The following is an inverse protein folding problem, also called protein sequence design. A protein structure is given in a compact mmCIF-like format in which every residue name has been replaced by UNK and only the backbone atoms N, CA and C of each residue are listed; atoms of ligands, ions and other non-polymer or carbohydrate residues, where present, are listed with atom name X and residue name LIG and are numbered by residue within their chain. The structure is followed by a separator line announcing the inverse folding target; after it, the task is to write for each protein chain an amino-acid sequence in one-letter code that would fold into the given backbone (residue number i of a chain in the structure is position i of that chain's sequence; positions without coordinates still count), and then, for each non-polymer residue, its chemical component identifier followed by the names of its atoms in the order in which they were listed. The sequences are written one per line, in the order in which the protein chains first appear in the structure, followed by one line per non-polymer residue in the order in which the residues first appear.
data_IF_859866848773
#
_entry.id   IF_859866848773
#
_cell.length_a   1.000
_cell.length_b   1.000
_cell.length_c   1.000
_cell.angle_alpha   90.00
_cell.angle_beta   90.00
_cell.angle_gamma   90.00
#
_symmetry.space_group_name_H-M   'P 1'
#
loop_
_entity.id
_entity.type
_entity.pdbx_description
1 polymer ?
#
# COMPACT_ATOMS: atom_id res chain seq x y z
N UNK A 1 -3.59 -11.66 -11.04
CA UNK A 1 -3.28 -10.74 -9.39
C UNK A 1 -3.37 -9.12 -9.69
N UNK A 2 -4.06 -8.37 -9.08
CA UNK A 2 -3.91 -6.78 -8.71
C UNK A 2 -3.17 -6.76 -8.06
N UNK A 3 -2.25 -5.76 -7.30
CA UNK A 3 -1.75 -5.43 -6.69
C UNK A 3 -2.29 -3.59 -6.52
N UNK A 4 -2.42 -3.11 -5.48
CA UNK A 4 -2.60 -1.59 -5.24
C UNK A 4 -1.62 -1.66 -4.28
N UNK A 5 -1.13 -0.22 -4.90
CA UNK A 5 0.41 0.32 -4.04
C UNK A 5 0.45 1.53 -3.95
N UNK A 6 0.44 2.50 -2.47
CA UNK A 6 0.52 3.74 -2.23
C UNK A 6 1.55 4.27 -2.54
N UNK A 7 1.31 5.02 -3.63
CA UNK A 7 2.77 5.92 -3.89
C UNK A 7 3.30 7.54 -3.26
N UNK A 8 2.30 7.48 -2.01
CA UNK A 8 2.23 8.98 -1.29
C UNK A 8 2.78 8.62 -0.35
N UNK A 9 3.05 7.47 0.63
CA UNK A 9 3.35 6.55 1.47
C UNK A 9 5.51 6.44 1.69
N UNK A 10 5.97 7.50 2.50
CA UNK A 10 7.20 6.37 2.96
C UNK A 10 8.09 7.83 2.40
N UNK A 11 9.45 8.18 2.77
CA UNK A 11 10.33 9.27 2.98
C UNK A 11 10.46 9.65 1.56
N UNK A 12 10.35 8.30 0.43
CA UNK A 12 11.13 8.31 -0.52
C UNK A 12 9.91 8.49 -2.05
N UNK A 13 8.84 8.61 -1.54
CA UNK A 13 7.45 8.96 -2.19
C UNK A 13 7.42 10.13 -3.28
N UNK A 14 6.91 10.33 -4.32
CA UNK A 14 6.45 9.12 -4.95
C UNK A 14 7.51 8.23 -5.77
N UNK A 15 8.26 8.87 -5.79
CA UNK A 15 9.68 8.36 -6.41
C UNK A 15 10.23 6.66 -6.49
N UNK A 16 10.52 6.67 -5.10
CA UNK A 16 11.00 5.18 -4.87
C UNK A 16 9.92 4.41 -5.16
N UNK A 17 8.24 4.26 -4.79
CA UNK A 17 7.26 3.55 -5.02
C UNK A 17 7.05 3.04 -6.53
N UNK A 18 6.91 4.50 -7.46
CA UNK A 18 6.85 4.15 -8.85
C UNK A 18 8.15 3.22 -9.76
N UNK A 19 8.79 4.15 -8.89
CA UNK A 19 10.10 2.74 -9.49
C UNK A 19 9.92 0.89 -9.35
N UNK A 20 9.61 1.26 -8.09
CA UNK A 20 9.51 -0.13 -7.95
C UNK A 20 8.35 -1.07 -8.47
N UNK A 21 7.03 -0.06 -8.91
CA UNK A 21 5.91 -0.68 -10.00
C UNK A 21 6.73 -1.05 -10.97
N UNK A 22 7.55 -0.20 -11.70
CA UNK A 22 8.00 -0.29 -13.15
C UNK A 22 9.21 -1.50 -12.98
N UNK A 23 9.60 -1.44 -12.16
CA UNK A 23 10.87 -2.70 -12.00
C UNK A 23 10.09 -4.26 -11.90
N UNK A 24 9.08 -4.09 -10.97
CA UNK A 24 8.27 -5.33 -10.80
C UNK A 24 7.49 -5.78 -12.01
N UNK A 25 6.91 -5.02 -13.38
CA UNK A 25 5.96 -5.25 -14.17
C UNK A 25 7.20 -5.45 -15.17
N UNK A 26 8.10 -4.98 -15.48
CA UNK A 26 9.30 -5.60 -15.84
C UNK A 26 9.74 -7.01 -15.95
N UNK A 27 9.75 -7.36 -14.51
CA UNK A 27 10.16 -9.10 -14.02
C UNK A 27 9.05 -10.16 -13.47
N UNK A 28 7.94 -9.52 -13.50
CA UNK A 28 6.53 -10.21 -13.26
C UNK A 28 5.87 -10.56 -14.64
N UNK A 29 5.39 -12.03 -14.70
CA UNK A 29 4.30 -12.44 -15.53
C UNK A 29 3.07 -11.22 -15.71
N UNK A 30 2.44 -11.69 -17.09
CA UNK A 30 1.81 -10.84 -17.51
C UNK A 30 0.55 -10.59 -17.45
N UNK A 31 0.19 -11.36 -16.46
CA UNK A 31 -0.93 -11.19 -15.36
C UNK A 31 -1.38 -10.51 -14.54
N UNK A 32 0.22 -10.00 -14.02
CA UNK A 32 -0.15 -9.05 -12.41
C UNK A 32 -0.48 -7.78 -12.96
N UNK A 33 -1.58 -6.97 -12.20
CA UNK A 33 -1.87 -5.74 -12.41
C UNK A 33 -1.61 -4.92 -11.66
N UNK A 34 -0.74 -3.56 -11.51
CA UNK A 34 -0.64 -2.31 -10.16
C UNK A 34 -1.68 -1.47 -10.68
N UNK A 35 -2.26 -0.82 -9.70
CA UNK A 35 -3.08 -0.12 -9.52
C UNK A 35 -1.84 1.00 -8.21
N UNK A 36 -1.68 2.22 -8.90
CA UNK A 36 -0.93 3.13 -8.09
C UNK A 36 -2.10 4.14 -7.68
N UNK A 37 -1.45 4.72 -6.24
CA UNK A 37 -2.57 5.48 -5.58
C UNK A 37 -2.08 6.66 -5.27
N UNK A 38 -2.32 7.63 -5.89
CA UNK A 38 -1.98 8.93 -5.49
C UNK A 38 -2.24 10.42 -6.19
N UNK A 39 -1.37 11.37 -6.03
CA UNK A 39 -1.53 12.54 -7.16
C UNK A 39 -1.12 12.16 -8.42
N UNK A 40 -2.12 12.05 -9.57
CA UNK A 40 -1.19 11.52 -10.76
C UNK A 40 -0.56 12.49 -11.42
N UNK A 41 -0.36 13.80 -10.98
CA UNK A 41 0.23 14.36 -11.85
C UNK A 41 1.87 14.37 -11.62
N UNK A 42 1.80 13.55 -10.17
CA UNK A 42 3.14 13.53 -9.48
C UNK A 42 3.70 12.22 -10.34
N UNK A 43 2.33 11.20 -9.84
CA UNK A 43 2.91 10.02 -10.65
C UNK A 43 3.46 10.23 -11.79
N UNK A 44 3.08 10.77 -12.68
CA UNK A 44 3.07 10.92 -14.23
C UNK A 44 4.89 11.56 -14.36
N UNK A 45 4.86 12.48 -13.85
CA UNK A 45 6.33 12.54 -13.73
C UNK A 45 7.40 11.79 -13.20
N UNK A 46 6.87 10.87 -12.44
CA UNK A 46 8.08 9.75 -11.53
C UNK A 46 7.87 8.64 -12.80
N UNK A 47 6.81 8.72 -13.22
CA UNK A 47 6.54 7.74 -14.28
C UNK A 47 7.79 7.81 -16.01
N UNK A 48 7.80 8.85 -15.93
CA UNK A 48 8.98 9.26 -16.96
C UNK A 48 8.63 8.91 -18.37
N UNK A 49 7.42 8.68 -18.79
CA UNK A 49 6.98 8.17 -20.13
C UNK A 49 6.94 6.90 -20.07
N UNK A 50 7.49 5.82 -19.02
CA UNK A 50 7.13 4.86 -18.95
C UNK A 50 5.42 4.15 -18.32
N UNK A 51 5.25 3.22 -19.62
CA UNK A 51 3.56 2.80 -19.99
C UNK A 51 3.59 1.29 -20.04
N UNK A 52 2.32 0.55 -19.27
CA UNK A 52 1.79 -0.47 -19.42
C UNK A 52 0.66 -0.95 -19.51
N UNK A 53 0.01 -1.86 -20.03
CA UNK A 53 -1.36 -2.44 -20.08
C UNK A 53 -1.66 -2.58 -18.70
N UNK A 54 -0.63 -3.29 -17.68
CA UNK A 54 -0.97 -3.67 -16.58
C UNK A 54 -0.70 -2.50 -15.42
N UNK A 55 -0.43 -1.63 -16.13
CA UNK A 55 -0.24 -0.10 -14.97
C UNK A 55 -1.81 0.75 -14.80
N UNK A 56 -2.41 0.94 -13.88
CA UNK A 56 -3.59 2.31 -13.71
C UNK A 56 -3.33 3.06 -12.74
N UNK A 57 -3.89 4.28 -12.69
CA UNK A 57 -3.76 5.09 -11.75
C UNK A 57 -4.63 5.28 -11.23
N UNK A 58 -4.78 5.66 -9.80
CA UNK A 58 -6.48 5.73 -9.29
C UNK A 58 -5.53 7.11 -8.05
N UNK A 59 -6.12 8.61 -9.32
CA UNK A 59 -6.16 9.34 -8.61
C UNK A 59 -6.90 10.11 -7.21
N UNK A 60 -5.70 10.15 -6.11
CA UNK A 60 -6.01 10.84 -4.99
C UNK A 60 -4.86 12.29 -4.36
N UNK A 61 -6.01 13.51 -3.91
CA UNK A 61 -4.88 14.52 -4.14
C UNK A 61 -4.35 14.34 -2.11
N UNK A 62 -5.32 13.08 -1.38
CA UNK A 62 -5.00 13.22 0.34
C UNK A 62 -3.88 12.23 0.33
N UNK A 63 -3.01 12.56 0.96
CA UNK A 63 -2.08 11.88 1.66
C UNK A 63 -2.08 11.23 3.44
N UNK A 64 -1.49 10.89 4.02
CA UNK A 64 -1.28 10.41 5.43
C UNK A 64 0.11 10.95 5.81
N UNK A 65 0.48 12.22 6.50
CA UNK A 65 1.56 12.47 6.56
C UNK A 65 1.95 11.78 8.29
N UNK A 66 3.56 11.47 8.37
CA UNK A 66 4.09 11.18 9.85
C UNK A 66 3.60 11.58 10.72
N UNK A 67 2.95 12.92 11.21
CA UNK A 67 2.71 13.56 12.20
C UNK A 67 0.36 12.98 12.46
N UNK A 68 0.33 12.70 11.56
CA UNK A 68 -1.08 11.81 11.41
C UNK A 68 -1.40 11.33 12.36
N UNK A 69 -2.45 11.68 13.47
CA UNK A 69 -2.91 10.43 14.26
C UNK A 69 -3.56 9.13 13.68
N UNK A 70 -2.87 8.17 13.79
CA UNK A 70 -3.30 6.79 13.29
C UNK A 70 -4.84 6.82 13.54
N UNK A 71 -5.45 7.05 15.20
CA UNK A 71 -6.40 6.34 15.54
C UNK A 71 -8.01 7.17 14.54
N UNK A 72 -7.51 8.37 13.79
CA UNK A 72 -8.20 9.18 13.61
C UNK A 72 -8.44 9.36 11.54
N UNK A 73 -7.49 8.85 11.67
CA UNK A 73 -6.85 8.93 10.16
C UNK A 73 -7.84 8.63 9.07
N UNK A 74 -8.53 7.66 9.32
CA UNK A 74 -9.89 7.24 8.33
C UNK A 74 -10.63 8.04 8.29
N UNK A 75 -10.89 8.73 9.75
CA UNK A 75 -12.15 9.56 9.34
C UNK A 75 -11.87 11.38 8.95
N UNK A 76 -10.09 11.25 9.32
CA UNK A 76 -9.86 12.73 8.81
C UNK A 76 -9.53 12.83 7.59
N UNK A 77 -8.51 11.79 6.80
CA UNK A 77 -8.62 11.70 5.61
C UNK A 77 -9.10 10.45 4.89
N UNK A 78 -10.48 10.57 4.99
CA UNK A 78 -11.36 9.30 3.92
C UNK A 78 -10.69 9.29 2.35
N UNK A 79 -10.10 9.97 2.32
CA UNK A 79 -9.87 9.79 0.49
C UNK A 79 -8.16 9.51 0.26
N UNK A 80 -7.60 9.09 1.04
CA UNK A 80 -6.05 8.99 1.59
C UNK A 80 -6.06 7.83 0.48
N UNK A 81 -4.66 8.07 -0.11
CA UNK A 81 -4.16 6.96 -0.72
C UNK A 81 -4.17 5.54 0.07
N UNK A 82 -4.12 5.54 1.25
CA UNK A 82 -4.28 4.38 2.59
C UNK A 82 -5.29 3.89 2.64
N UNK A 83 -6.25 4.82 2.75
CA UNK A 83 -7.91 4.39 2.72
C UNK A 83 -8.51 3.68 1.81
N UNK A 84 -8.35 4.35 0.79
CA UNK A 84 -8.67 3.90 -0.70
C UNK A 84 -8.04 2.65 -1.01
N UNK A 85 -6.80 2.41 -0.91
CA UNK A 85 -6.27 1.26 -0.96
C UNK A 85 -6.79 0.14 0.05
N UNK A 86 -6.88 0.09 0.58
CA UNK A 86 -7.68 -0.57 1.69
C UNK A 86 -8.98 -0.81 1.60
N UNK A 87 -10.11 -0.02 0.86
CA UNK A 87 -11.06 -0.19 0.58
C UNK A 87 -11.41 -0.98 -0.55
N UNK A 88 -10.68 -1.01 -1.77
CA UNK A 88 -10.26 -1.42 -2.78
C UNK A 88 -10.01 -3.17 -2.12
N UNK A 89 -9.11 -3.35 -1.38
CA UNK A 89 -8.98 -4.72 -1.11
C UNK A 89 -10.64 -5.39 -0.09
N UNK A 90 -11.26 -4.48 0.44
CA UNK A 90 -12.47 -4.63 1.52
C UNK A 90 -13.40 -4.96 0.20
N UNK A 91 -13.60 -4.44 -0.80
CA UNK A 91 -14.28 -4.71 -1.82
C UNK A 91 -14.03 -5.55 -2.74
N UNK A 92 -12.91 -6.35 -2.84
CA UNK A 92 -12.30 -7.54 -3.81
C UNK A 92 -12.13 -7.21 -5.02
N UNK A 93 -11.76 -5.55 -5.21
CA UNK A 93 -11.09 -5.09 -6.37
C UNK A 93 -9.83 -5.22 -7.23
N UNK A 94 -9.28 -5.89 -5.58
CA UNK A 94 -7.74 -5.55 -5.24
C UNK A 94 -7.24 -7.23 -4.38
N UNK A 95 -6.28 -8.00 -4.77
CA UNK A 95 -5.74 -8.76 -3.64
C UNK A 95 -4.82 -9.05 -2.92
N UNK A 96 -4.11 -7.35 -2.86
CA UNK A 96 -2.90 -6.70 -2.67
C UNK A 96 -2.66 -5.35 -2.15
N UNK A 97 -1.91 -4.94 -0.91
CA UNK A 97 -2.31 -3.75 -0.68
C UNK A 97 -0.75 -3.60 -0.37
N UNK A 98 -0.15 -2.62 -0.70
CA UNK A 98 1.33 -2.32 -0.24
C UNK A 98 1.51 -0.89 -0.27
N UNK A 99 2.25 -0.65 1.04
CA UNK A 99 2.42 1.17 1.25
C UNK A 99 3.59 1.13 2.08
N UNK A 100 4.66 2.10 2.31
CA UNK A 100 5.65 2.08 3.23
C UNK A 100 5.69 3.59 3.93
N UNK A 101 4.39 3.81 3.90
CA UNK A 101 3.74 4.96 4.97
C UNK A 101 3.86 4.57 6.53
N UNK A 102 2.85 5.32 7.33
CA UNK A 102 3.26 5.25 8.17
C UNK A 102 2.17 3.70 8.60
N UNK A 103 3.34 3.31 9.42
CA UNK A 103 2.81 1.77 10.11
C UNK A 103 1.51 1.71 10.99
N UNK A 104 1.39 2.63 11.88
CA UNK A 104 0.36 2.76 12.55
C UNK A 104 -1.15 3.38 12.11
N UNK A 105 -0.77 4.30 11.09
CA UNK A 105 -2.12 4.24 10.55
C UNK A 105 -2.74 2.86 9.55
N UNK A 106 -1.72 2.64 9.06
CA UNK A 106 -1.74 1.32 8.15
C UNK A 106 -2.71 0.24 9.29
N UNK A 107 -2.45 0.04 10.64
CA UNK A 107 -2.79 -1.10 11.62
C UNK A 107 -3.94 -0.69 11.73
N UNK A 108 -4.35 0.40 12.14
CA UNK A 108 -5.26 0.81 12.67
C UNK A 108 -6.61 0.76 11.73
N UNK A 109 -6.03 1.67 10.09
CA UNK A 109 -6.81 1.41 8.91
C UNK A 109 -7.44 0.03 8.84
N UNK A 110 -6.57 -0.79 8.64
CA UNK A 110 -6.76 -2.30 8.50
C UNK A 110 -7.46 -2.36 9.34
N UNK A 111 -7.12 -2.12 10.65
CA UNK A 111 -8.71 -2.69 11.62
C UNK A 111 -9.58 -2.21 11.64
N UNK A 112 -9.90 -1.45 11.35
CA UNK A 112 -11.30 -0.32 10.86
C UNK A 112 -12.09 -0.81 9.83
N UNK A 113 -11.00 -0.79 8.49
CA UNK A 113 -11.83 -1.09 7.34
C UNK A 113 -11.68 -2.51 6.82
N UNK A 114 -10.90 -3.07 6.98
CA UNK A 114 -11.28 -4.97 6.60
C UNK A 114 -11.58 -5.81 7.70
N UNK A 115 -11.53 -5.29 8.99
CA UNK A 115 -11.39 -6.46 10.11
C UNK A 115 -10.21 -6.74 10.79
N UNK A 116 -10.52 -7.70 11.68
CA UNK A 116 -9.43 -8.75 12.18
C UNK A 116 -10.02 -9.92 11.54
N UNK A 117 -9.42 -11.06 12.06
CA UNK A 117 -9.05 -11.88 11.40
C UNK A 117 -9.48 -13.00 12.45
N UNK A 118 -10.95 -13.73 11.98
CA UNK A 118 -11.73 -14.57 13.39
C UNK A 118 -11.16 -14.84 14.21
N UNK A 119 -11.02 -14.85 15.40
CA UNK A 119 -10.73 -15.21 16.59
C UNK A 119 -8.87 -15.13 17.22
N UNK A 120 -8.75 -13.83 16.65
CA UNK A 120 -7.65 -13.02 16.77
C UNK A 120 -8.41 -11.29 17.56
N UNK A 121 -7.75 -12.02 18.60
CA UNK A 121 -8.28 -10.25 19.68
C UNK A 121 -7.37 -8.93 19.37
N UNK A 122 -6.43 -9.56 19.25
CA UNK A 122 -5.49 -8.21 18.75
C UNK A 122 -4.46 -8.40 17.07
N UNK A 123 -4.36 -7.20 16.54
CA UNK A 123 -3.80 -7.36 15.18
C UNK A 123 -2.42 -7.17 15.86
N UNK A 124 -1.20 -7.71 14.96
CA UNK A 124 0.26 -7.68 15.53
C UNK A 124 0.95 -7.58 13.84
N UNK A 125 2.48 -6.79 13.92
CA UNK A 125 2.89 -6.13 13.02
C UNK A 125 3.92 -7.48 12.76
N UNK A 126 4.17 -8.14 11.77
CA UNK A 126 4.85 -9.12 11.74
C UNK A 126 6.05 -9.22 10.73
N UNK A 127 6.83 -9.23 10.93
CA UNK A 127 8.39 -9.38 9.99
C UNK A 127 8.57 -10.39 9.51
N UNK A 128 9.18 -10.68 7.96
CA UNK A 128 9.95 -12.32 7.57
C UNK A 128 11.01 -12.05 7.66
N UNK A 129 11.81 -12.27 8.10
CA UNK A 129 13.49 -12.91 7.94
C UNK A 129 13.88 -13.17 7.28
N UNK A 130 14.51 -13.42 6.33
CA UNK A 130 15.04 -14.54 4.85
C UNK A 130 16.47 -15.38 6.03
N UNK A 131 16.18 -16.71 5.83
CA UNK A 131 17.28 -17.39 7.12
C UNK A 131 17.71 -18.44 6.03
N UNK A 132 19.00 -18.77 6.11
CA UNK A 132 20.00 -19.72 5.33
C UNK A 132 18.89 -21.08 4.94
N UNK A 133 18.08 -21.75 5.80
CA UNK A 133 17.10 -22.56 5.70
C UNK A 133 15.64 -22.19 5.96
N UNK A 134 14.88 -20.92 5.30
CA UNK A 134 14.20 -21.26 4.99
C UNK A 134 13.66 -19.47 5.52
N UNK A 135 12.77 -19.42 5.97
CA UNK A 135 12.08 -17.86 7.01
C UNK A 135 11.56 -18.05 8.06
N UNK A 136 12.02 -17.08 8.59
CA UNK A 136 11.45 -16.50 10.79
C UNK A 136 10.89 -15.39 10.00
N UNK A 137 9.37 -15.95 10.71
CA UNK A 137 8.45 -15.17 11.12
C UNK A 137 8.75 -14.26 12.43
N UNK A 138 9.11 -12.86 12.87
CA UNK A 138 8.97 -12.13 14.41
C UNK A 138 7.64 -11.64 13.67
N UNK A 139 6.52 -11.56 15.41
CA UNK A 139 5.74 -10.83 15.40
C UNK A 139 5.57 -9.92 16.73
N UNK A 140 4.68 -8.86 16.76
CA UNK A 140 4.52 -8.22 17.51
C UNK A 140 5.49 -6.99 17.93
N UNK A 141 6.74 -6.54 16.46
CA UNK A 141 7.74 -6.00 16.16
C UNK A 141 7.12 -4.52 16.52
N UNK A 142 6.21 -3.83 16.62
CA UNK A 142 5.85 -2.52 16.63
C UNK A 142 6.26 -1.88 17.79
#
# INVERSE_FOLDING_TARGET
MKIVLDVMGGDLSPSAPVLGAIQALKKTHSETQIVLIGNQEVIYKSLDGFTSPNLSIKHTDQSIEATDKASTVVKSKPNSSLVIGLKMIKEKKADAFISAGNTGAQMAASTLILGRIPHVKRPALSVFFPALTGGKILCDVG
#
